data_IF_299641513251
#
_entry.id   IF_299641513251
#
_cell.length_a   1.000
_cell.length_b   1.000
_cell.length_c   1.000
_cell.angle_alpha   90.00
_cell.angle_beta   90.00
_cell.angle_gamma   90.00
#
_symmetry.space_group_name_H-M   'P 1'
#
loop_
_entity.id
_entity.type
_entity.pdbx_description
1 polymer ?
#
# COMPACT_ATOMS: atom_id res chain seq x y z
N UNK A 1 11.63 18.69 23.40
CA UNK A 1 10.25 18.83 23.16
C UNK A 1 9.68 18.15 24.62
N UNK A 2 8.22 18.52 24.81
CA UNK A 2 7.17 18.58 25.82
C UNK A 2 6.80 17.11 26.07
N UNK A 3 6.83 16.35 26.72
CA UNK A 3 6.26 14.62 26.46
C UNK A 3 4.61 14.36 26.39
N UNK A 4 4.36 15.52 26.56
CA UNK A 4 2.74 15.84 26.26
C UNK A 4 2.85 16.63 24.66
N UNK A 5 3.55 17.22 24.34
CA UNK A 5 3.25 17.96 22.75
C UNK A 5 4.25 16.39 22.08
N UNK A 6 4.98 15.35 22.25
CA UNK A 6 5.30 14.38 22.06
C UNK A 6 4.10 13.08 21.49
N UNK A 7 2.98 13.17 22.82
CA UNK A 7 1.93 12.26 22.98
C UNK A 7 0.66 12.64 21.98
N UNK A 8 0.61 13.79 21.99
CA UNK A 8 -0.92 14.82 21.23
C UNK A 8 -0.35 14.57 19.84
N UNK A 9 1.47 14.81 19.29
CA UNK A 9 1.34 14.78 18.07
C UNK A 9 1.58 12.93 17.61
N UNK A 10 2.27 12.19 18.30
CA UNK A 10 2.16 10.67 17.68
C UNK A 10 0.85 10.39 17.71
N UNK A 11 -0.66 10.48 18.71
CA UNK A 11 -2.07 10.03 18.70
C UNK A 11 -2.87 10.87 17.11
N UNK A 12 -2.26 12.08 17.17
CA UNK A 12 -2.69 12.88 15.33
C UNK A 12 -2.06 12.54 14.15
N UNK A 13 -1.02 11.65 13.91
CA UNK A 13 0.10 11.25 13.39
C UNK A 13 -0.73 9.53 12.84
N UNK A 14 -0.86 9.20 14.04
CA UNK A 14 -2.03 7.65 14.07
C UNK A 14 -2.69 7.95 13.27
N UNK A 15 -3.73 8.57 13.79
CA UNK A 15 -5.13 8.86 13.31
C UNK A 15 -5.06 9.28 12.27
N UNK A 16 -4.33 10.20 11.26
CA UNK A 16 -4.20 10.46 10.11
C UNK A 16 -3.84 9.42 9.07
N UNK A 17 -2.61 8.94 9.65
CA UNK A 17 -2.51 7.29 8.96
C UNK A 17 -3.56 6.39 8.82
N UNK A 18 -4.59 6.28 10.07
CA UNK A 18 -5.76 5.38 9.98
C UNK A 18 -6.69 6.23 8.78
N UNK A 19 -6.90 7.32 8.93
CA UNK A 19 -8.12 7.73 8.16
C UNK A 19 -7.50 7.57 6.70
N UNK A 20 -6.25 7.86 5.91
CA UNK A 20 -5.78 7.23 5.22
C UNK A 20 -5.53 6.03 4.66
N UNK A 21 -6.14 4.94 5.54
CA UNK A 21 -5.64 3.29 5.59
C UNK A 21 -7.25 3.28 4.73
N UNK A 22 -8.04 3.79 5.68
CA UNK A 22 -9.34 3.36 5.77
C UNK A 22 -10.09 4.34 4.46
N UNK A 23 -9.69 5.37 3.89
CA UNK A 23 -9.71 6.24 2.58
C UNK A 23 -9.31 5.50 1.06
N UNK A 24 -8.04 4.34 1.49
CA UNK A 24 -7.44 3.64 0.51
C UNK A 24 -8.47 2.94 -0.37
N UNK A 25 -9.16 2.59 -0.07
CA UNK A 25 -10.36 1.72 -1.04
C UNK A 25 -10.95 2.79 -1.97
N UNK A 26 -11.38 3.72 -1.72
CA UNK A 26 -11.69 4.86 -2.75
C UNK A 26 -10.87 5.61 -3.53
N UNK A 27 -9.44 5.32 -3.35
CA UNK A 27 -8.41 5.21 -4.23
C UNK A 27 -8.36 4.34 -5.52
N UNK A 28 -8.68 2.85 -4.79
CA UNK A 28 -8.44 1.46 -5.59
C UNK A 28 -10.03 1.72 -6.66
N UNK A 29 -11.05 2.19 -6.47
CA UNK A 29 -11.59 2.47 -6.61
C UNK A 29 -11.94 3.34 -7.96
N UNK A 30 -11.71 4.98 -7.72
CA UNK A 30 -11.18 5.94 -8.04
C UNK A 30 -10.43 5.40 -9.58
N UNK A 31 -9.24 5.19 -9.73
CA UNK A 31 -8.39 4.52 -10.36
C UNK A 31 -9.44 3.56 -11.99
N UNK A 32 -10.16 2.85 -11.47
CA UNK A 32 -11.08 2.12 -12.09
C UNK A 32 -12.23 2.61 -12.49
N UNK A 33 -12.20 3.85 -12.28
CA UNK A 33 -13.52 4.64 -12.38
C UNK A 33 -12.95 6.18 -13.14
N UNK A 34 -11.69 5.99 -13.70
CA UNK A 34 -11.18 7.21 -14.78
C UNK A 34 -10.28 6.12 -15.49
N UNK A 35 -10.34 4.83 -15.79
CA UNK A 35 -9.72 4.32 -16.28
C UNK A 35 -8.28 3.77 -16.58
N UNK A 36 -7.47 4.40 -15.15
CA UNK A 36 -5.97 4.42 -15.31
C UNK A 36 -5.76 2.96 -15.44
N UNK A 37 -4.49 3.25 -16.47
CA UNK A 37 -3.99 1.67 -17.13
C UNK A 37 -2.66 2.36 -16.47
N UNK A 38 -1.50 1.12 -16.26
CA UNK A 38 -0.29 1.24 -15.87
C UNK A 38 0.55 1.77 -17.30
N UNK A 39 1.72 2.59 -17.64
CA UNK A 39 2.41 2.84 -18.87
C UNK A 39 2.45 1.10 -19.52
N UNK A 40 3.37 0.36 -18.62
CA UNK A 40 3.66 -1.20 -19.00
C UNK A 40 2.31 -2.02 -19.42
N UNK A 41 1.31 -1.85 -19.14
CA UNK A 41 0.14 -2.25 -19.31
C UNK A 41 -0.65 -1.87 -20.65
N UNK A 42 -0.38 -0.58 -20.88
CA UNK A 42 -0.87 0.22 -22.19
C UNK A 42 0.41 -0.02 -23.55
N UNK A 43 1.62 -0.44 -22.75
CA UNK A 43 2.62 -0.85 -23.57
C UNK A 43 2.66 -2.24 -24.38
N UNK A 44 2.16 -2.74 -23.02
CA UNK A 44 2.20 -4.68 -23.45
C UNK A 44 0.77 -4.84 -24.61
N UNK A 45 -0.05 -4.01 -24.26
CA UNK A 45 -0.84 -4.21 -25.69
C UNK A 45 -0.63 -3.23 -26.55
N UNK A 46 -0.36 -2.17 -26.78
CA UNK A 46 0.28 -1.65 -28.14
C UNK A 46 1.52 -2.66 -28.84
N UNK A 47 2.05 -3.21 -28.24
CA UNK A 47 3.23 -4.79 -28.71
C UNK A 47 2.64 -6.10 -29.37
N UNK A 48 1.65 -5.90 -28.47
CA UNK A 48 0.44 -7.69 -28.71
C UNK A 48 1.01 -8.46 -27.24
N UNK A 49 1.84 -7.93 -26.63
CA UNK A 49 2.51 -8.93 -25.41
C UNK A 49 1.31 -8.75 -24.35
N UNK A 50 0.52 -8.41 -24.10
CA UNK A 50 -0.70 -8.54 -23.11
C UNK A 50 -0.83 -10.12 -22.34
N UNK A 51 -0.57 -11.29 -23.27
CA UNK A 51 -0.57 -12.68 -22.83
C UNK A 51 0.56 -13.12 -22.79
N UNK A 52 2.45 -12.55 -22.91
CA UNK A 52 3.32 -12.83 -22.81
C UNK A 52 3.99 -12.58 -20.83
N UNK A 53 2.68 -12.27 -19.97
CA UNK A 53 3.54 -12.47 -19.01
C UNK A 53 3.13 -13.31 -18.28
N UNK A 54 4.12 -14.08 -18.04
CA UNK A 54 4.58 -15.36 -17.24
C UNK A 54 4.50 -14.89 -15.90
N UNK A 55 3.49 -15.19 -14.92
CA UNK A 55 3.61 -14.45 -13.50
C UNK A 55 4.65 -15.67 -12.90
N UNK A 56 6.12 -14.95 -13.12
CA UNK A 56 7.46 -15.84 -12.66
C UNK A 56 6.86 -15.77 -11.04
N UNK A 57 6.01 -14.92 -10.21
CA UNK A 57 5.89 -14.73 -8.64
C UNK A 57 4.69 -15.61 -8.67
N UNK A 58 4.77 -16.69 -7.79
CA UNK A 58 3.92 -17.27 -7.49
C UNK A 58 3.83 -17.52 -6.03
N UNK A 59 4.41 -16.23 -5.25
CA UNK A 59 4.30 -15.50 -3.59
C UNK A 59 3.23 -15.79 -3.00
N UNK A 60 3.50 -15.04 -2.06
CA UNK A 60 2.35 -14.86 -1.33
C UNK A 60 1.20 -13.81 -2.15
N UNK A 61 2.26 -12.66 -2.51
CA UNK A 61 1.40 -11.57 -3.52
C UNK A 61 2.04 -11.65 -5.02
N UNK A 62 1.07 -12.25 -5.98
CA UNK A 62 1.28 -12.57 -7.17
C UNK A 62 1.07 -10.67 -7.69
N UNK A 63 1.89 -10.48 -8.26
CA UNK A 63 1.62 -9.33 -8.84
C UNK A 63 1.32 -8.07 -8.01
N UNK A 64 1.80 -8.39 -6.79
CA UNK A 64 1.58 -7.23 -5.71
C UNK A 64 0.35 -6.98 -5.28
N UNK A 65 -0.91 -8.32 -5.66
CA UNK A 65 -2.06 -8.54 -5.35
C UNK A 65 -2.32 -9.41 -4.20
N UNK A 66 -3.46 -9.23 -3.59
CA UNK A 66 -3.74 -10.21 -2.76
C UNK A 66 -4.82 -11.43 -3.30
N UNK A 67 -4.57 -12.59 -3.12
CA UNK A 67 -5.35 -13.50 -4.06
C UNK A 67 -6.65 -13.58 -3.00
N UNK A 68 -7.87 -13.35 -3.97
CA UNK A 68 -9.31 -14.01 -3.62
C UNK A 68 -9.94 -11.95 -2.99
N UNK A 69 -9.03 -11.36 -3.61
CA UNK A 69 -9.58 -9.82 -3.25
C UNK A 69 -9.64 -9.08 -4.70
N UNK A 70 -10.88 -8.35 -4.67
CA UNK A 70 -10.79 -7.61 -5.07
C UNK A 70 -10.12 -6.36 -4.63
N UNK A 71 -9.63 -5.17 -6.19
CA UNK A 71 -9.19 -3.98 -6.26
C UNK A 71 -9.49 -3.30 -5.11
N UNK A 72 -10.69 -2.54 -4.68
CA UNK A 72 -10.57 -1.78 -3.50
C UNK A 72 -10.54 -2.63 -2.42
N UNK A 73 -10.66 -3.84 -1.60
CA UNK A 73 -10.48 -4.34 -0.45
C UNK A 73 -8.71 -4.90 -1.04
N UNK A 74 -8.54 -5.34 -1.85
CA UNK A 74 -6.76 -5.25 -2.34
C UNK A 74 -6.00 -4.15 -1.28
N UNK A 75 -6.26 -2.74 -2.24
CA UNK A 75 -5.77 -1.69 -1.76
C UNK A 75 -5.72 -1.43 -0.07
N UNK A 76 -7.21 -1.91 0.21
CA UNK A 76 -6.71 -1.86 2.03
C UNK A 76 -5.87 -2.83 2.69
N UNK A 77 -5.74 -3.88 2.56
CA UNK A 77 -5.09 -4.83 2.89
C UNK A 77 -3.44 -4.28 2.67
N UNK A 78 -3.41 -4.15 0.94
CA UNK A 78 -1.68 -3.31 0.92
C UNK A 78 -1.81 -2.09 1.94
N UNK A 79 -2.45 -1.38 2.01
CA UNK A 79 -2.58 -0.20 2.92
C UNK A 79 -1.89 -0.31 4.13
N UNK A 80 -3.27 -1.28 4.59
CA UNK A 80 -2.56 -1.55 6.24
C UNK A 80 -1.32 -1.94 6.26
N UNK A 81 -1.51 -3.15 5.64
CA UNK A 81 -0.09 -4.00 5.68
C UNK A 81 1.42 -3.05 5.57
N UNK A 82 1.65 -1.96 4.32
CA UNK A 82 2.59 -1.37 3.94
C UNK A 82 2.49 -0.24 5.63
N UNK A 83 1.88 0.34 5.69
CA UNK A 83 1.73 1.23 6.80
C UNK A 83 2.04 0.47 8.45
N UNK A 84 1.97 -0.62 8.65
CA UNK A 84 2.19 -1.54 9.80
C UNK A 84 3.72 -1.97 9.81
N UNK A 85 4.45 -2.31 8.34
CA UNK A 85 5.14 -2.74 8.24
C UNK A 85 6.31 -1.51 8.37
N UNK A 86 6.18 -0.39 7.68
CA UNK A 86 6.97 0.87 7.77
C UNK A 86 7.33 1.38 9.13
N UNK A 87 6.26 1.40 9.95
CA UNK A 87 6.21 1.73 11.35
C UNK A 87 6.85 0.49 12.76
N UNK A 88 6.96 -0.80 11.78
CA UNK A 88 7.50 -1.32 12.72
C UNK A 88 8.91 -1.04 12.67
N UNK A 89 9.35 -0.85 11.22
CA UNK A 89 10.52 -0.89 10.22
C UNK A 89 11.33 -0.01 11.28
N UNK A 90 10.64 1.82 11.18
CA UNK A 90 11.12 2.63 11.70
C UNK A 90 11.62 2.70 13.14
N UNK A 91 10.37 2.35 13.85
CA UNK A 91 9.97 2.28 15.47
C UNK A 91 11.28 1.04 15.69
N UNK A 92 11.58 -0.07 15.63
CA UNK A 92 12.20 -0.47 15.42
C UNK A 92 13.77 -0.46 15.49
N UNK A 93 14.18 0.14 13.68
CA UNK A 93 15.81 0.96 14.08
C UNK A 93 15.89 2.16 14.92
N UNK A 94 14.88 2.62 15.39
CA UNK A 94 15.10 4.10 16.02
C UNK A 94 15.29 3.43 17.64
N UNK A 95 14.30 2.50 18.11
CA UNK A 95 14.82 1.14 19.18
C UNK A 95 16.23 1.02 19.05
N UNK A 96 16.78 0.43 18.23
CA UNK A 96 18.12 -0.62 18.33
C UNK A 96 19.24 1.04 18.21
N UNK A 97 18.87 1.91 17.90
CA UNK A 97 19.76 3.35 17.62
C UNK A 97 19.75 3.41 18.90
N UNK A 98 18.98 3.37 19.99
CA UNK A 98 19.07 4.06 21.39
C UNK A 98 19.83 2.99 22.36
N UNK A 99 19.87 2.21 22.15
CA UNK A 99 20.72 1.04 22.64
C UNK A 99 22.26 1.03 22.92
#
# INVERSE_FOLDING_TARGET
MNALVSDAWARRALLALLVLVVLAPVFGWASGAVGYAEPLENAAEATGATDAADPLTSGLLPDYGVPGLGAPLGTLVSAAVGTALTLAVALGIGRLLER
#
